data_IF_273759989157
#
_entry.id   IF_273759989157
#
_cell.length_a   1.000
_cell.length_b   1.000
_cell.length_c   1.000
_cell.angle_alpha   90.00
_cell.angle_beta   90.00
_cell.angle_gamma   90.00
#
_symmetry.space_group_name_H-M   'P 1'
#
loop_
_entity.id
_entity.type
_entity.pdbx_description
1 polymer ?
#
# COMPACT_ATOMS: atom_id res chain seq x y z
N UNK A 1 14.47 -23.27 18.85
CA UNK A 1 14.93 -22.89 17.95
C UNK A 1 13.93 -23.66 16.96
N UNK A 2 12.82 -23.14 16.57
CA UNK A 2 11.79 -23.26 15.85
C UNK A 2 12.20 -22.38 14.50
N UNK A 3 13.13 -22.72 13.18
CA UNK A 3 13.16 -21.81 12.01
C UNK A 3 11.92 -21.99 10.97
N UNK A 4 11.31 -20.60 10.92
CA UNK A 4 10.32 -20.33 9.89
C UNK A 4 11.11 -19.74 8.53
N UNK A 5 10.19 -20.87 7.66
CA UNK A 5 11.10 -21.18 6.16
C UNK A 5 10.74 -19.59 5.70
N UNK A 6 11.65 -19.27 5.23
CA UNK A 6 12.08 -17.66 4.28
C UNK A 6 11.34 -18.10 3.17
N UNK A 7 9.76 -17.51 2.73
CA UNK A 7 9.40 -17.76 1.31
C UNK A 7 10.40 -17.00 0.67
N UNK A 8 11.31 -17.54 -0.99
CA UNK A 8 11.66 -17.04 -1.42
C UNK A 8 10.97 -16.20 -2.60
N UNK A 9 10.65 -15.17 -2.16
CA UNK A 9 9.76 -14.27 -3.46
C UNK A 9 10.78 -13.99 -4.83
N UNK A 10 11.56 -14.11 -4.57
CA UNK A 10 12.33 -13.52 -5.67
C UNK A 10 11.85 -15.10 -7.72
N UNK A 11 10.95 -16.12 -6.73
CA UNK A 11 10.58 -16.67 -8.15
C UNK A 11 9.14 -15.37 -8.98
N UNK A 12 9.08 -14.22 -8.44
CA UNK A 12 8.16 -13.82 -8.87
C UNK A 12 8.40 -12.42 -9.73
N UNK A 13 9.96 -12.08 -9.72
CA UNK A 13 10.63 -11.53 -10.71
C UNK A 13 11.06 -12.04 -11.98
N UNK A 14 9.89 -11.55 -12.98
CA UNK A 14 10.17 -10.93 -14.42
C UNK A 14 10.46 -12.18 -15.56
N UNK A 15 9.61 -12.46 -15.93
CA UNK A 15 10.36 -13.34 -17.35
C UNK A 15 10.37 -11.79 -18.57
N UNK A 16 11.91 -12.27 -18.94
CA UNK A 16 11.82 -11.81 -20.43
C UNK A 16 10.77 -11.39 -21.56
N UNK A 17 10.66 -10.01 -21.72
CA UNK A 17 10.00 -9.72 -23.13
C UNK A 17 10.65 -9.63 -24.37
N UNK A 18 10.39 -10.45 -25.16
CA UNK A 18 10.39 -10.56 -26.28
C UNK A 18 8.78 -10.29 -27.15
N UNK A 19 8.55 -9.52 -27.94
CA UNK A 19 7.75 -9.37 -29.16
C UNK A 19 6.78 -8.10 -28.48
N UNK A 20 6.85 -7.35 -29.37
CA UNK A 20 6.22 -5.82 -30.15
C UNK A 20 4.61 -6.58 -30.42
N UNK A 21 3.63 -5.92 -29.59
CA UNK A 21 2.17 -5.66 -29.79
C UNK A 21 1.40 -4.81 -28.67
N UNK A 22 1.27 -4.95 -27.74
CA UNK A 22 0.78 -3.85 -27.56
C UNK A 22 1.61 -2.99 -26.35
N UNK A 23 0.87 -1.64 -26.49
CA UNK A 23 1.83 -0.31 -26.30
C UNK A 23 1.34 -0.18 -24.54
N UNK A 24 1.99 -1.42 -24.06
CA UNK A 24 2.53 -1.50 -22.40
C UNK A 24 3.87 -0.80 -22.56
N UNK A 25 4.42 0.07 -22.59
CA UNK A 25 5.37 0.39 -22.71
C UNK A 25 6.13 0.56 -21.16
N UNK A 26 6.59 -1.00 -21.11
CA UNK A 26 7.49 -0.97 -19.72
C UNK A 26 8.89 -0.06 -20.17
N UNK A 27 8.72 1.01 -19.28
CA UNK A 27 10.34 1.53 -19.26
C UNK A 27 11.27 0.61 -18.31
N UNK A 28 11.91 -0.38 -19.07
CA UNK A 28 13.21 -0.80 -18.45
C UNK A 28 14.17 -0.05 -18.08
N UNK A 29 14.53 0.30 -16.74
CA UNK A 29 15.42 1.12 -16.10
C UNK A 29 16.44 -0.16 -14.88
N UNK A 30 17.29 -0.53 -15.89
CA UNK A 30 18.44 -1.69 -15.56
C UNK A 30 18.97 -0.74 -13.82
N UNK A 31 19.18 -1.13 -12.75
CA UNK A 31 20.45 -0.79 -11.90
C UNK A 31 20.83 -1.95 -11.33
N UNK A 32 22.24 -2.05 -11.59
CA UNK A 32 22.77 -2.86 -10.18
C UNK A 32 22.34 -2.13 -9.16
N UNK A 33 22.37 -3.53 -8.14
CA UNK A 33 22.19 -3.05 -6.50
C UNK A 33 20.80 -2.88 -6.09
N UNK A 34 20.08 -3.19 -6.06
CA UNK A 34 18.82 -2.40 -4.85
C UNK A 34 17.40 -3.21 -5.57
N UNK A 35 16.24 -3.19 -4.17
CA UNK A 35 14.96 -3.90 -4.63
C UNK A 35 14.15 -3.42 -5.34
N UNK A 36 13.89 -4.76 -6.65
CA UNK A 36 12.70 -4.53 -7.89
C UNK A 36 11.60 -3.88 -7.06
N UNK A 37 11.15 -2.54 -7.94
CA UNK A 37 9.36 -2.29 -8.13
C UNK A 37 8.86 -2.14 -9.48
N UNK A 38 8.40 -3.34 -10.10
CA UNK A 38 7.64 -3.40 -10.94
C UNK A 38 6.65 -2.24 -11.11
N UNK A 39 6.86 -1.58 -12.12
CA UNK A 39 5.48 -0.57 -12.87
C UNK A 39 4.95 -0.98 -13.96
N UNK A 40 4.10 -1.24 -13.68
CA UNK A 40 2.77 -1.66 -14.54
C UNK A 40 2.04 -0.08 -14.60
N UNK A 41 2.53 0.81 -15.47
CA UNK A 41 1.50 1.61 -15.37
C UNK A 41 1.00 1.22 -17.21
N UNK A 42 -0.42 0.87 -17.19
CA UNK A 42 -1.10 1.51 -17.76
C UNK A 42 -2.47 2.41 -17.90
N UNK A 43 -1.66 3.29 -18.45
CA UNK A 43 -1.66 4.75 -18.86
C UNK A 43 -3.16 4.63 -19.60
N UNK A 44 -4.04 4.12 -19.15
CA UNK A 44 -5.74 4.70 -19.79
C UNK A 44 -6.23 5.51 -19.17
N UNK A 45 -5.73 6.53 -19.92
CA UNK A 45 -6.70 8.27 -19.96
C UNK A 45 -7.85 7.74 -20.82
N UNK A 46 -9.09 7.81 -19.51
CA UNK A 46 -10.35 7.18 -20.06
C UNK A 46 -10.72 8.37 -20.39
N UNK A 47 -10.74 8.26 -21.77
CA UNK A 47 -11.95 9.69 -22.63
C UNK A 47 -13.19 8.64 -22.83
N UNK A 48 -14.23 9.68 -22.58
CA UNK A 48 -15.84 9.38 -22.37
C UNK A 48 -16.05 8.44 -23.43
N UNK A 49 -16.01 7.34 -24.12
CA UNK A 49 -16.86 6.81 -25.27
C UNK A 49 -15.89 5.48 -25.60
N UNK A 50 -14.53 4.91 -25.17
CA UNK A 50 -13.86 3.93 -25.28
C UNK A 50 -14.42 2.88 -24.90
N UNK A 51 -14.07 1.67 -25.05
CA UNK A 51 -14.42 0.50 -24.88
C UNK A 51 -13.52 0.55 -23.42
N UNK A 52 -14.16 -0.62 -22.53
CA UNK A 52 -13.34 -1.85 -21.11
C UNK A 52 -11.72 -1.56 -21.77
N UNK A 53 -11.26 -1.88 -20.67
CA UNK A 53 -9.78 -2.69 -20.59
C UNK A 53 -9.63 -3.55 -21.29
N UNK A 54 -9.42 -3.76 -22.98
CA UNK A 54 -9.61 -4.46 -23.88
C UNK A 54 -8.72 -4.64 -24.60
N UNK A 55 -7.89 -3.65 -25.11
CA UNK A 55 -6.73 -3.33 -25.54
C UNK A 55 -5.65 -4.81 -25.64
N UNK A 56 -5.23 -4.94 -24.31
CA UNK A 56 -4.31 -6.09 -24.26
C UNK A 56 -4.57 -7.09 -23.15
N UNK A 57 -4.42 -8.25 -23.50
CA UNK A 57 -4.99 -8.97 -22.84
C UNK A 57 -4.24 -9.37 -21.51
N UNK A 58 -2.86 -9.16 -22.31
CA UNK A 58 -1.95 -9.71 -21.12
C UNK A 58 -1.98 -8.91 -20.25
N UNK A 59 -2.43 -7.49 -20.04
CA UNK A 59 -2.39 -5.98 -19.15
C UNK A 59 -4.05 -6.51 -18.35
N UNK A 60 -4.76 -7.18 -19.05
CA UNK A 60 -6.04 -7.95 -18.49
C UNK A 60 -5.59 -8.96 -17.42
N UNK A 61 -5.03 -9.91 -18.17
CA UNK A 61 -4.29 -10.94 -16.70
C UNK A 61 -3.83 -10.59 -15.70
N UNK A 62 -2.56 -9.65 -15.61
CA UNK A 62 -1.92 -9.16 -14.84
C UNK A 62 -2.72 -8.55 -13.47
N UNK A 63 -3.89 -7.98 -13.65
CA UNK A 63 -4.06 -7.26 -12.82
C UNK A 63 -5.43 -8.37 -12.07
N UNK A 64 -5.88 -9.31 -13.14
CA UNK A 64 -5.99 -10.30 -11.70
C UNK A 64 -5.79 -10.97 -11.09
N UNK A 65 -4.44 -11.44 -11.68
CA UNK A 65 -3.29 -11.91 -10.59
C UNK A 65 -2.93 -11.04 -9.40
N UNK A 66 -2.64 -9.62 -9.46
CA UNK A 66 -2.78 -9.02 -8.51
C UNK A 66 -3.63 -8.38 -7.76
N UNK A 67 -5.16 -8.85 -7.93
CA UNK A 67 -5.99 -8.41 -7.36
C UNK A 67 -6.49 -9.43 -6.72
N UNK A 68 -5.70 -10.66 -7.12
CA UNK A 68 -6.87 -12.05 -6.23
C UNK A 68 -5.25 -12.12 -5.22
N UNK A 69 -4.38 -12.14 -5.41
CA UNK A 69 -2.78 -11.96 -4.37
C UNK A 69 -3.32 -10.91 -3.64
N UNK A 70 -3.68 -9.53 -4.06
CA UNK A 70 -3.85 -9.01 -2.52
C UNK A 70 -5.03 -8.90 -1.75
N UNK A 71 -6.10 -9.49 -2.44
CA UNK A 71 -7.53 -10.27 -1.77
C UNK A 71 -6.84 -10.74 -0.64
N UNK A 72 -6.14 -11.17 -0.67
CA UNK A 72 -5.76 -12.96 0.15
C UNK A 72 -5.16 -11.78 1.39
N UNK A 73 -4.90 -10.18 1.56
CA UNK A 73 -3.56 -9.40 2.55
C UNK A 73 -4.43 -8.63 3.06
N UNK A 74 -3.57 -7.51 4.34
CA UNK A 74 -4.90 -6.61 5.22
C UNK A 74 -5.77 -7.46 5.81
N UNK A 75 -5.63 -8.27 6.20
CA UNK A 75 -6.76 -9.06 7.62
C UNK A 75 -7.26 -7.83 8.57
N UNK A 76 -8.72 -8.14 8.56
CA UNK A 76 -9.02 -6.76 9.43
C UNK A 76 -10.04 -5.44 8.54
N UNK A 77 -8.78 -5.36 7.92
CA UNK A 77 -9.47 -4.23 6.84
C UNK A 77 -10.58 -4.36 5.97
N UNK A 78 -11.29 -5.50 6.08
CA UNK A 78 -12.01 -5.21 4.82
C UNK A 78 -13.75 -5.83 5.61
N UNK A 79 -13.79 -4.81 6.24
CA UNK A 79 -14.90 -4.57 7.49
C UNK A 79 -14.99 -3.60 6.69
N UNK A 80 -16.66 -3.16 7.20
CA UNK A 80 -17.52 -1.61 6.84
C UNK A 80 -17.31 -1.10 5.54
N UNK A 81 -16.55 0.40 5.30
CA UNK A 81 -16.35 0.58 3.80
C UNK A 81 -15.18 -0.42 2.84
N UNK A 82 -14.31 -1.10 4.15
CA UNK A 82 -13.52 -2.43 3.15
C UNK A 82 -14.11 -3.55 2.59
N UNK A 83 -15.19 -3.94 3.01
CA UNK A 83 -15.93 -5.18 2.31
C UNK A 83 -16.43 -4.52 0.97
N UNK A 84 -16.76 -3.30 0.56
CA UNK A 84 -16.64 -2.64 -0.81
C UNK A 84 -15.81 -3.01 -1.68
N UNK A 85 -14.83 -2.45 -1.37
CA UNK A 85 -13.62 -2.38 -2.30
C UNK A 85 -12.51 -3.84 -1.81
N UNK A 86 -13.05 -5.03 -1.11
CA UNK A 86 -13.23 -6.50 -1.32
C UNK A 86 -13.77 -7.06 -2.36
N UNK A 87 -15.23 -6.67 -2.53
CA UNK A 87 -16.09 -7.02 -3.61
C UNK A 87 -15.32 -6.25 -4.82
N UNK A 88 -15.19 -5.70 -4.78
CA UNK A 88 -14.19 -4.59 -6.30
C UNK A 88 -13.32 -5.45 -6.82
N UNK A 89 -11.96 -5.99 -5.46
CA UNK A 89 -11.20 -7.04 -5.95
C UNK A 89 -11.44 -8.56 -6.31
N UNK A 90 -12.43 -8.50 -5.50
CA UNK A 90 -12.96 -10.42 -5.97
C UNK A 90 -13.63 -10.04 -7.40
N UNK A 91 -14.22 -9.17 -7.79
CA UNK A 91 -14.67 -8.90 -9.13
C UNK A 91 -13.68 -8.76 -10.50
N UNK A 92 -12.24 -8.38 -9.99
CA UNK A 92 -11.54 -8.22 -10.72
C UNK A 92 -11.02 -9.61 -10.68
N UNK A 93 -10.68 -10.09 -9.64
CA UNK A 93 -9.52 -11.35 -9.57
C UNK A 93 -10.04 -12.50 -10.64
N UNK A 94 -12.01 -12.85 -10.29
CA UNK A 94 -12.35 -13.54 -10.64
C UNK A 94 -13.17 -13.57 -12.33
N UNK A 95 -12.75 -12.35 -12.79
CA UNK A 95 -13.48 -11.91 -13.89
C UNK A 95 -14.59 -11.26 -14.59
N UNK A 96 -15.00 -11.13 -13.62
CA UNK A 96 -16.59 -10.26 -13.02
C UNK A 96 -16.41 -8.50 -13.43
N UNK A 97 -17.87 -8.23 -13.55
CA UNK A 97 -17.83 -6.74 -13.84
C UNK A 97 -17.46 -5.73 -12.06
N UNK A 98 -16.61 -5.15 -12.32
CA UNK A 98 -16.02 -3.62 -11.09
C UNK A 98 -17.02 -3.53 -10.98
N UNK A 99 -17.76 -3.48 -9.64
CA UNK A 99 -18.96 -2.51 -9.26
C UNK A 99 -18.80 -0.94 -8.92
N UNK A 100 -17.46 -1.12 -8.78
CA UNK A 100 -17.00 0.27 -9.04
C UNK A 100 -16.22 0.89 -10.02
N UNK A 101 -16.67 1.42 -11.47
CA UNK A 101 -16.42 1.80 -12.50
C UNK A 101 -15.08 3.19 -12.51
N UNK A 102 -14.90 3.58 -10.94
CA UNK A 102 -13.93 4.86 -10.65
C UNK A 102 -13.18 4.67 -10.50
N UNK A 103 -13.00 3.32 -9.70
CA UNK A 103 -11.59 2.43 -9.12
C UNK A 103 -10.74 2.16 -10.12
N UNK A 104 -9.79 1.97 -10.93
CA UNK A 104 -9.05 1.12 -11.33
C UNK A 104 -8.08 0.20 -10.19
N UNK A 105 -8.53 -0.88 -10.37
CA UNK A 105 -8.00 -1.76 -9.49
C UNK A 105 -6.78 -2.39 -9.68
N UNK A 106 -6.12 -1.86 -10.80
CA UNK A 106 -4.56 -1.78 -11.20
C UNK A 106 -4.13 -0.85 -10.30
N UNK A 107 -4.75 0.27 -10.42
CA UNK A 107 -3.99 1.69 -9.80
C UNK A 107 -3.94 1.17 -8.21
N UNK A 108 -5.47 1.01 -7.54
CA UNK A 108 -5.55 0.45 -6.45
C UNK A 108 -5.11 -0.39 -6.02
N UNK A 109 -4.34 -1.73 -6.64
CA UNK A 109 -3.68 -2.70 -5.52
C UNK A 109 -2.24 -1.99 -5.76
N UNK A 110 -1.51 -1.21 -7.12
CA UNK A 110 -0.30 -0.98 -6.89
C UNK A 110 0.52 0.34 -5.94
N UNK A 111 -1.15 1.36 -6.07
CA UNK A 111 -0.33 2.37 -4.67
C UNK A 111 -0.64 1.70 -3.54
N UNK A 112 -1.68 0.87 -3.06
CA UNK A 112 -1.45 0.26 -1.28
C UNK A 112 -0.50 -0.89 -1.55
N UNK A 113 -0.03 -1.52 -2.74
CA UNK A 113 1.07 -2.50 -2.18
C UNK A 113 2.68 -1.70 -2.13
N UNK A 114 2.60 -0.77 -2.96
CA UNK A 114 4.06 0.13 -2.34
C UNK A 114 4.14 1.07 -1.10
N UNK A 115 2.76 1.35 -0.87
CA UNK A 115 2.56 2.04 0.66
C UNK A 115 2.54 0.73 1.96
N UNK A 116 2.42 -0.34 1.55
CA UNK A 116 2.83 -1.77 2.14
C UNK A 116 4.41 -2.03 2.62
N UNK A 117 5.35 -1.77 1.26
CA UNK A 117 6.44 -1.64 1.12
C UNK A 117 7.20 -0.54 1.87
N UNK A 118 6.56 0.38 1.52
CA UNK A 118 7.33 1.27 2.05
C UNK A 118 7.51 1.58 3.40
N UNK A 119 6.36 1.32 4.12
CA UNK A 119 6.47 0.93 5.64
C UNK A 119 7.26 0.04 6.54
N UNK A 120 7.13 -1.29 5.60
CA UNK A 120 8.12 -2.01 6.16
C UNK A 120 9.65 -1.63 5.98
N UNK A 121 10.01 -0.90 4.75
CA UNK A 121 11.08 -0.55 4.66
C UNK A 121 11.62 0.25 5.54
N UNK A 122 10.60 1.53 5.38
CA UNK A 122 11.17 2.90 6.54
C UNK A 122 11.08 2.11 7.77
N UNK A 123 9.99 1.18 8.88
CA UNK A 123 10.23 0.91 9.64
C UNK A 123 11.86 0.47 10.22
N UNK A 124 12.15 -0.44 9.07
CA UNK A 124 13.32 -1.52 9.12
C UNK A 124 14.68 -0.39 9.29
N UNK A 125 14.99 0.69 8.34
CA UNK A 125 15.59 1.69 7.91
C UNK A 125 15.88 2.78 9.45
N UNK A 126 14.29 3.10 10.01
CA UNK A 126 14.76 3.74 11.19
C UNK A 126 14.91 3.35 11.92
N UNK A 127 15.41 1.48 12.18
CA UNK A 127 15.21 0.39 13.87
C UNK A 127 14.32 0.75 14.69
N UNK A 128 13.01 0.69 14.10
CA UNK A 128 11.87 0.95 14.96
C UNK A 128 11.33 -0.15 14.95
N UNK A 129 10.19 -1.08 16.13
CA UNK A 129 10.10 -1.94 16.42
C UNK A 129 8.57 -2.39 15.36
N UNK A 130 8.64 -3.88 14.33
CA UNK A 130 7.92 -4.30 13.67
C UNK A 130 6.64 -4.59 14.74
N UNK A 131 5.15 -4.14 14.35
CA UNK A 131 4.02 -4.04 15.14
C UNK A 131 3.66 -5.44 14.90
N UNK A 132 3.24 -6.37 15.92
CA UNK A 132 2.94 -7.61 16.14
C UNK A 132 4.08 -8.65 15.60
N UNK A 133 5.42 -8.32 15.19
CA UNK A 133 6.29 -8.89 14.47
C UNK A 133 5.48 -9.30 12.94
N UNK A 134 5.10 -8.93 12.40
CA UNK A 134 4.36 -9.24 10.86
C UNK A 134 4.72 -7.37 10.55
N UNK A 135 4.57 -8.12 8.88
CA UNK A 135 4.99 -7.18 7.71
C UNK A 135 3.16 -6.42 7.69
N UNK A 136 3.30 -5.43 7.03
CA UNK A 136 2.48 -4.62 7.17
C UNK A 136 1.64 -5.28 5.92
N UNK A 137 1.39 -6.26 5.36
CA UNK A 137 0.46 -6.64 4.05
C UNK A 137 0.00 -7.72 5.34
N UNK A 138 -0.01 -8.05 6.13
CA UNK A 138 0.15 -9.61 7.12
C UNK A 138 -1.11 -9.12 8.27
N UNK A 139 0.09 -7.58 8.50
CA UNK A 139 -0.86 -6.97 10.39
C UNK A 139 -2.32 -7.15 10.39
N UNK A 140 -2.50 -7.73 11.43
CA UNK A 140 -3.90 -7.80 12.13
C UNK A 140 -4.00 -6.74 13.03
N UNK A 141 -4.67 -5.35 12.94
CA UNK A 141 -4.84 -4.42 14.08
C UNK A 141 -5.81 -4.87 14.95
N UNK A 142 -6.53 -5.65 14.74
CA UNK A 142 -7.08 -6.36 15.61
C UNK A 142 -6.48 -7.20 16.99
N UNK A 143 -6.08 -7.98 16.78
CA UNK A 143 -4.79 -9.32 16.91
C UNK A 143 -4.30 -8.18 18.03
N UNK A 144 -3.37 -7.41 17.16
CA UNK A 144 -2.10 -6.82 17.82
C UNK A 144 -3.09 -5.74 18.87
N UNK A 145 -4.04 -5.19 18.62
CA UNK A 145 -4.53 -4.81 19.88
C UNK A 145 -4.89 -5.60 21.29
N UNK A 146 -5.31 -6.18 20.82
CA UNK A 146 -5.50 -7.35 21.81
C UNK A 146 -4.43 -7.82 22.62
N UNK A 147 -3.20 -8.20 22.15
CA UNK A 147 -1.85 -8.43 22.48
C UNK A 147 -1.07 -7.46 23.06
N UNK A 148 -1.44 -6.12 22.83
CA UNK A 148 -0.54 -4.71 23.53
C UNK A 148 -1.29 -4.19 24.34
N UNK A 149 -2.82 -4.19 24.44
CA UNK A 149 -3.55 -3.61 25.70
C UNK A 149 -3.31 -3.77 26.89
N UNK A 150 -3.10 -4.92 26.99
CA UNK A 150 -2.62 -5.83 28.53
C UNK A 150 -0.75 -5.27 29.24
N UNK A 151 -0.28 -4.88 28.29
CA UNK A 151 1.26 -4.41 28.71
C UNK A 151 1.52 -3.15 28.93
N UNK A 152 0.23 -2.28 28.06
CA UNK A 152 0.90 -0.64 28.41
C UNK A 152 0.08 0.43 28.93
N UNK A 153 -0.18 1.39 29.93
CA UNK A 153 -0.57 1.75 30.24
C UNK A 153 -0.22 3.13 29.36
N UNK A 154 -2.31 4.08 29.10
CA UNK A 154 -1.97 5.57 28.16
C UNK A 154 -1.67 4.58 26.89
N UNK A 155 -1.96 3.72 26.79
CA UNK A 155 -1.69 2.69 25.15
C UNK A 155 -2.25 3.71 23.93
N UNK A 156 -3.44 3.67 24.40
CA UNK A 156 -4.92 4.62 23.29
C UNK A 156 -4.64 5.98 23.21
N UNK A 157 -4.21 6.56 24.05
CA UNK A 157 -3.77 7.77 24.12
C UNK A 157 -2.76 8.22 23.77
N UNK A 158 -1.38 7.29 23.30
CA UNK A 158 -0.72 7.79 22.50
C UNK A 158 -0.60 7.44 21.11
N UNK A 159 -1.18 6.24 21.00
CA UNK A 159 -1.14 5.92 19.86
C UNK A 159 -2.20 6.77 19.14
N UNK A 160 -3.39 7.12 19.44
CA UNK A 160 -4.56 8.02 19.14
C UNK A 160 -4.31 9.65 18.24
N UNK A 161 -3.19 9.83 19.37
CA UNK A 161 -1.94 11.28 19.31
C UNK A 161 -0.80 10.90 18.18
N UNK A 162 -0.14 9.95 17.86
CA UNK A 162 0.97 9.49 16.91
C UNK A 162 -0.05 9.30 15.82
N UNK A 163 -1.22 8.79 15.36
CA UNK A 163 -1.99 8.21 14.18
C UNK A 163 -2.52 9.85 13.73
N UNK A 164 -2.96 10.57 14.59
CA UNK A 164 -3.80 11.68 14.37
C UNK A 164 -2.90 12.75 13.97
N UNK A 165 -1.54 12.69 14.41
CA UNK A 165 -0.42 13.58 13.84
C UNK A 165 -0.37 13.49 11.78
N UNK A 166 -0.47 11.41 11.98
CA UNK A 166 -0.02 11.36 10.59
C UNK A 166 -1.04 11.32 9.78
N UNK A 167 -2.31 11.53 10.26
CA UNK A 167 -3.83 11.70 9.82
C UNK A 167 -3.81 13.20 9.08
N UNK A 168 -3.08 13.77 9.23
CA UNK A 168 -3.39 15.24 9.27
C UNK A 168 -1.73 15.57 8.77
N UNK A 169 -0.81 15.10 8.36
CA UNK A 169 0.10 15.37 7.77
C UNK A 169 0.39 15.63 6.40
N UNK A 170 0.41 16.62 5.79
CA UNK A 170 0.68 16.94 4.42
C UNK A 170 1.51 16.03 3.62
N UNK A 171 2.74 15.50 4.64
CA UNK A 171 3.87 14.41 4.06
C UNK A 171 3.39 13.42 3.59
N UNK A 172 2.89 12.99 3.93
CA UNK A 172 1.40 11.75 3.75
C UNK A 172 0.83 11.47 2.58
N UNK A 173 1.13 10.35 1.91
CA UNK A 173 0.63 9.93 0.54
C UNK A 173 -1.36 9.98 0.72
N UNK A 174 -1.76 10.11 -0.42
CA UNK A 174 -2.83 10.42 -0.51
C UNK A 174 -3.52 9.75 -1.66
N UNK A 175 -4.46 9.02 -1.64
CA UNK A 175 -4.68 7.93 -2.97
C UNK A 175 -5.68 8.89 -4.05
N UNK A 176 -5.57 8.85 -5.18
CA UNK A 176 -6.53 9.58 -6.36
C UNK A 176 -7.84 8.87 -6.08
N UNK A 177 -8.45 9.75 -7.13
CA UNK A 177 -10.06 8.98 -7.24
C UNK A 177 -9.57 7.36 -7.67
N UNK A 178 -9.20 7.08 -8.72
CA UNK A 178 -8.71 5.67 -9.61
C UNK A 178 -8.12 4.68 -8.66
N UNK A 179 -7.31 5.59 -7.49
CA UNK A 179 -6.63 4.40 -6.22
C UNK A 179 -7.23 4.42 -5.55
N UNK A 180 -8.81 4.43 -5.06
CA UNK A 180 -9.91 4.36 -4.34
C UNK A 180 -9.61 5.07 -3.02
N UNK A 181 -10.36 4.81 -2.08
CA UNK A 181 -10.26 5.28 -0.33
C UNK A 181 -9.14 5.37 0.32
N UNK A 182 -8.38 6.53 0.80
CA UNK A 182 -7.39 6.47 1.45
C UNK A 182 -7.13 4.88 2.14
N UNK A 183 -5.76 4.48 2.50
CA UNK A 183 -4.83 3.45 2.93
C UNK A 183 -5.23 3.71 4.07
N UNK A 184 -5.53 3.72 5.09
CA UNK A 184 -5.26 3.97 6.44
C UNK A 184 -4.35 2.92 7.41
N UNK A 185 -4.45 1.85 6.81
CA UNK A 185 -3.65 0.69 7.27
C UNK A 185 -1.96 1.49 7.42
N UNK A 186 -1.87 2.05 6.24
CA UNK A 186 -0.44 2.64 6.15
C UNK A 186 -0.17 3.29 7.69
N UNK A 187 -0.59 4.24 7.95
CA UNK A 187 -0.93 5.25 9.30
C UNK A 187 -0.84 4.38 10.12
N UNK A 188 -1.67 3.70 10.38
CA UNK A 188 -2.37 2.90 11.62
C UNK A 188 -0.77 2.11 11.76
N UNK A 189 -0.05 1.70 10.71
CA UNK A 189 0.96 0.55 11.03
C UNK A 189 2.12 1.41 11.35
N UNK A 190 2.18 2.34 11.08
CA UNK A 190 3.56 3.04 11.04
C UNK A 190 3.39 3.94 12.96
N UNK A 191 2.36 4.25 13.08
CA UNK A 191 1.74 4.55 14.60
C UNK A 191 1.98 3.37 15.80
N UNK A 192 1.54 2.19 15.10
CA UNK A 192 1.61 0.99 15.80
C UNK A 192 3.08 0.80 16.15
N UNK A 193 3.75 1.16 14.86
CA UNK A 193 5.66 0.76 15.40
C UNK A 193 6.33 1.86 16.25
N UNK A 194 5.55 3.17 16.03
CA UNK A 194 6.17 4.14 16.92
C UNK A 194 5.80 4.10 18.18
N UNK A 195 4.81 3.56 18.34
CA UNK A 195 4.00 3.28 19.62
C UNK A 195 4.98 2.36 20.39
N UNK A 196 5.29 1.05 19.69
CA UNK A 196 5.99 -0.36 20.39
C UNK A 196 7.11 0.49 20.76
N UNK A 197 8.15 1.54 20.01
CA UNK A 197 9.25 1.40 20.30
C UNK A 197 9.54 2.51 22.14
N UNK A 198 8.28 2.73 22.18
CA UNK A 198 7.97 2.61 23.63
C UNK A 198 8.90 4.28 24.45
N UNK A 199 8.67 5.25 23.42
CA UNK A 199 10.22 6.31 23.31
C UNK A 199 9.27 7.53 24.65
N UNK A 200 10.38 8.60 25.11
CA UNK A 200 9.54 8.78 26.12
C UNK A 200 9.19 10.10 25.00
N UNK A 201 8.20 11.27 25.26
CA UNK A 201 7.35 12.37 24.53
C UNK A 201 8.46 12.96 23.51
N UNK A 202 9.31 13.59 23.92
CA UNK A 202 10.22 14.33 22.39
C UNK A 202 11.06 13.23 21.84
N UNK A 203 12.01 12.12 22.32
CA UNK A 203 12.59 11.40 21.35
C UNK A 203 10.94 10.63 20.80
N UNK A 204 9.84 10.56 21.00
CA UNK A 204 8.56 10.37 20.26
C UNK A 204 8.22 11.21 18.84
N UNK A 205 8.11 12.51 19.70
CA UNK A 205 8.42 13.81 18.55
C UNK A 205 9.08 13.76 17.27
N UNK A 206 10.36 13.47 17.80
CA UNK A 206 11.84 13.45 17.35
C UNK A 206 11.72 12.25 16.09
N UNK A 207 11.11 11.12 16.19
CA UNK A 207 10.92 9.69 15.33
C UNK A 207 9.91 9.55 14.69
N UNK A 208 8.34 10.61 15.05
CA UNK A 208 7.49 10.93 14.44
C UNK A 208 7.58 12.02 13.10
N UNK A 209 8.75 13.09 13.10
CA UNK A 209 9.41 13.94 12.48
C UNK A 209 10.18 13.12 11.14
N UNK A 210 11.04 12.41 11.71
CA UNK A 210 12.25 11.32 10.79
C UNK A 210 11.06 10.39 9.72
N UNK A 211 9.78 9.85 10.21
CA UNK A 211 8.97 8.55 9.71
C UNK A 211 8.62 9.61 8.50
N UNK A 212 8.21 11.12 8.85
CA UNK A 212 7.32 12.08 7.90
C UNK A 212 8.40 12.38 6.82
N UNK A 213 9.36 12.84 7.83
CA UNK A 213 10.57 13.28 6.38
C UNK A 213 10.88 12.14 5.56
N UNK A 214 10.85 11.18 5.79
CA UNK A 214 11.17 9.89 4.89
C UNK A 214 9.79 9.72 4.01
N UNK A 215 8.97 9.97 4.48
CA UNK A 215 7.73 9.49 3.48
C UNK A 215 7.66 10.66 2.32
N UNK A 216 7.60 12.28 3.19
CA UNK A 216 7.34 13.07 1.89
C UNK A 216 8.99 12.95 1.14
N UNK A 217 10.21 12.59 1.20
CA UNK A 217 10.87 12.21 0.06
C UNK A 217 10.40 11.03 -0.47
N UNK A 218 9.88 9.86 -0.08
CA UNK A 218 8.97 9.01 -0.86
C UNK A 218 7.91 9.20 -2.12
N UNK A 219 7.21 9.97 -0.99
CA UNK A 219 6.01 10.90 -2.19
C UNK A 219 6.90 11.43 -3.22
N UNK A 220 7.43 12.73 -2.79
CA UNK A 220 7.87 13.05 -4.02
C UNK A 220 9.07 12.71 -4.73
N UNK A 221 9.46 11.21 -4.76
CA UNK A 221 9.79 10.59 -6.05
C UNK A 221 9.47 9.48 -6.78
N UNK A 222 8.26 8.98 -6.12
CA UNK A 222 6.96 8.37 -6.84
C UNK A 222 5.99 9.06 -7.43
N UNK A 223 5.70 9.24 -8.80
CA UNK A 223 4.61 9.90 -9.26
C UNK A 223 2.76 9.86 -8.63
N UNK A 224 3.24 7.98 -8.63
CA UNK A 224 1.59 7.21 -8.03
C UNK A 224 1.66 7.78 -6.18
N UNK A 225 2.44 8.54 -5.66
CA UNK A 225 1.91 9.44 -4.29
C UNK A 225 1.96 10.38 -4.47
N UNK A 226 1.94 11.73 -5.44
CA UNK A 226 1.45 12.82 -5.76
C UNK A 226 0.71 13.20 -6.37
N UNK A 227 -0.36 12.25 -6.75
CA UNK A 227 -1.56 12.33 -7.29
C UNK A 227 -2.58 12.85 -5.97
N UNK A 228 -2.93 14.41 -5.96
CA UNK A 228 -4.11 15.05 -5.25
C UNK A 228 -5.19 14.78 -6.58
N UNK A 229 -6.26 14.87 -5.21
CA UNK A 229 -7.59 15.21 -5.45
C UNK A 229 -7.16 16.94 -5.90
N UNK A 230 -7.19 17.19 -7.04
CA UNK A 230 -7.46 18.52 -7.48
C UNK A 230 -8.94 18.37 -7.29
N UNK A 231 -9.54 19.34 -6.35
CA UNK A 231 -10.90 19.29 -6.26
C UNK A 231 -11.30 19.89 -6.97
N UNK A 232 -12.42 18.60 -8.27
CA UNK A 232 -13.09 19.07 -8.88
C UNK A 232 -14.93 19.29 -7.98
N UNK A 233 -14.50 20.31 -7.18
CA UNK A 233 -15.66 21.12 -6.79
C UNK A 233 -16.36 21.78 -8.13
N UNK A 234 -17.09 21.34 -8.75
CA UNK A 234 -18.25 22.04 -9.65
C UNK A 234 -19.91 22.08 -9.11
#
# INVERSE_FOLDING_TARGET
MLAIPFVDWTQYAMVEVVGSDCACKATSIRYIDGPNVVRATCLLRLLPGYPRPASCRRCYYRVQDMAELFYQTCPGDWQGDGAFLKECLKAAAWGNTNPDVTIDIGAFVSYRWKLILLADQLIKDLGLPVPGNQTCAMWNEYVWRGEVLYNLEGFWEKYHWVWDIFAHDHRMPEASPEQGPDFSRFRRYLAASVMQADLPFKPTLAIIDRVLDYVGRAKNADADFRLRWQRLWY
#
